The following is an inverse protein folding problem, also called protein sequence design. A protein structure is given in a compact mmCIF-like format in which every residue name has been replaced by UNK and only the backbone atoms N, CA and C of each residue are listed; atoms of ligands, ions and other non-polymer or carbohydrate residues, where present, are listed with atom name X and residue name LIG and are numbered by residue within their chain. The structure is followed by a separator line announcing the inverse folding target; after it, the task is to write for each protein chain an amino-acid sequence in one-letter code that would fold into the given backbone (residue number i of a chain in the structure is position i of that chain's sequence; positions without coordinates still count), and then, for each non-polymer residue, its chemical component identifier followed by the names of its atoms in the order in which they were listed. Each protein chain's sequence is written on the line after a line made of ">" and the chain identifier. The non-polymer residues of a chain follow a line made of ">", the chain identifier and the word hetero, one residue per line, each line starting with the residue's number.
data_IF_262952708188
#
_entry.id   IF_262952708188
#
_cell.length_a   1.000
_cell.length_b   1.000
_cell.length_c   1.000
_cell.angle_alpha   90.00
_cell.angle_beta   90.00
_cell.angle_gamma   90.00
#
_symmetry.space_group_name_H-M   'P 1'
#
loop_
_entity.id
_entity.type
_entity.pdbx_description
1 polymer ?
#
# COMPACT_ATOMS: atom_id res chain seq x y z
N UNK A 1 5.74 57.31 49.57
CA UNK A 1 5.97 55.79 48.79
C UNK A 1 4.51 55.42 48.55
N UNK A 2 4.73 55.37 47.43
CA UNK A 2 3.16 54.64 47.06
C UNK A 2 3.62 53.20 47.05
N UNK A 3 1.78 52.58 47.43
CA UNK A 3 1.67 51.41 47.46
C UNK A 3 1.33 51.11 46.21
N UNK A 4 2.54 50.09 45.76
CA UNK A 4 2.12 49.60 44.64
C UNK A 4 1.23 48.32 44.64
N UNK A 5 -0.05 48.63 44.02
CA UNK A 5 -1.05 47.92 44.22
C UNK A 5 -1.04 46.31 43.91
N UNK A 6 -1.18 45.51 45.13
CA UNK A 6 -0.70 44.34 44.59
C UNK A 6 -1.66 43.30 42.90
N UNK A 7 -3.05 44.17 43.44
CA UNK A 7 -3.85 43.93 41.60
C UNK A 7 -3.18 44.08 40.22
N UNK A 8 -2.47 44.75 40.64
CA UNK A 8 -1.35 45.08 39.29
C UNK A 8 -1.13 43.98 38.77
N UNK A 9 0.20 43.22 39.31
CA UNK A 9 0.69 42.28 38.70
C UNK A 9 -0.19 40.87 38.21
N UNK A 10 -1.24 40.85 39.70
CA UNK A 10 -2.11 39.22 39.59
C UNK A 10 -3.33 40.13 38.00
N UNK A 11 -3.62 41.17 37.91
CA UNK A 11 -3.96 41.25 36.61
C UNK A 11 -3.18 41.09 35.37
N UNK A 12 -2.03 41.82 35.44
CA UNK A 12 -1.07 41.61 34.18
C UNK A 12 -0.77 39.64 33.98
N UNK A 13 -0.90 38.99 35.08
CA UNK A 13 -0.61 37.56 34.92
C UNK A 13 -1.66 36.56 34.68
N UNK A 14 -2.84 37.53 34.95
CA UNK A 14 -4.46 36.50 34.46
C UNK A 14 -4.67 36.94 32.98
N UNK A 15 -4.11 38.09 32.41
CA UNK A 15 -4.43 38.81 30.96
C UNK A 15 -3.40 38.06 30.15
N UNK A 16 -1.92 37.58 30.87
CA UNK A 16 -1.11 36.75 30.35
C UNK A 16 -1.44 35.39 30.31
N UNK A 17 -2.09 34.34 31.29
CA UNK A 17 -2.31 33.40 30.84
C UNK A 17 -4.07 32.86 30.20
N UNK A 18 -4.61 34.11 30.38
CA UNK A 18 -5.97 34.02 29.11
C UNK A 18 -5.66 34.37 27.65
N UNK A 19 -4.84 34.96 27.60
CA UNK A 19 -4.49 35.14 26.29
C UNK A 19 -3.33 33.86 26.00
N UNK A 20 -2.66 33.41 26.00
CA UNK A 20 -2.10 32.16 25.86
C UNK A 20 -3.03 31.10 26.17
N UNK A 21 -3.66 30.79 26.57
CA UNK A 21 -4.66 29.70 26.98
C UNK A 21 -5.65 29.89 25.41
N UNK A 22 -5.91 30.98 25.07
CA UNK A 22 -6.91 31.25 24.14
C UNK A 22 -6.08 31.16 22.91
N UNK A 23 -4.70 31.60 22.90
CA UNK A 23 -3.97 31.20 21.46
C UNK A 23 -3.72 29.64 21.38
N UNK A 24 -3.30 29.06 22.39
CA UNK A 24 -3.25 27.74 22.51
C UNK A 24 -4.16 26.87 22.31
N UNK A 25 -5.34 27.05 22.62
CA UNK A 25 -6.65 26.48 21.97
C UNK A 25 -7.11 26.93 20.46
N UNK A 26 -6.76 27.74 20.11
CA UNK A 26 -6.79 28.38 18.62
C UNK A 26 -5.49 27.59 17.60
N UNK A 27 -4.25 27.80 18.18
CA UNK A 27 -3.92 26.80 17.20
C UNK A 27 -3.89 25.28 16.89
N UNK A 28 -3.74 24.86 18.37
CA UNK A 28 -4.55 23.85 18.43
C UNK A 28 -5.28 23.24 17.88
N UNK A 29 -6.35 23.62 17.47
CA UNK A 29 -7.41 23.76 16.81
C UNK A 29 -6.89 23.48 15.12
N UNK A 30 -6.68 24.65 14.56
CA UNK A 30 -5.96 24.87 13.28
C UNK A 30 -4.99 23.87 13.10
N UNK A 31 -3.79 23.33 14.16
CA UNK A 31 -3.37 22.20 14.20
C UNK A 31 -4.39 20.47 13.69
N UNK A 32 -5.07 21.00 14.38
CA UNK A 32 -5.89 19.39 14.17
C UNK A 32 -6.82 19.63 12.77
N UNK A 33 -7.29 20.57 12.77
CA UNK A 33 -8.57 20.94 11.38
C UNK A 33 -7.51 20.46 10.67
N UNK A 34 -5.88 21.16 10.03
CA UNK A 34 -4.63 20.65 8.73
C UNK A 34 -4.79 19.04 9.42
N UNK A 35 -4.20 18.79 9.95
CA UNK A 35 -4.17 17.12 10.30
C UNK A 35 -5.82 16.26 9.71
N UNK A 36 -6.93 16.82 9.90
CA UNK A 36 -8.18 16.37 9.62
C UNK A 36 -8.72 16.41 7.69
N UNK A 37 -7.82 17.80 7.57
CA UNK A 37 -7.86 17.84 5.92
C UNK A 37 -6.84 17.45 5.30
N UNK A 38 -5.72 15.85 5.85
CA UNK A 38 -5.34 15.21 5.07
C UNK A 38 -5.88 14.38 4.40
N UNK A 39 -5.81 13.70 3.06
CA UNK A 39 -6.14 12.83 2.00
C UNK A 39 -6.01 11.35 3.52
N UNK A 40 -6.96 10.46 3.60
CA UNK A 40 -6.48 9.34 4.09
C UNK A 40 -5.01 8.70 3.20
N UNK A 41 -4.24 7.43 3.85
CA UNK A 41 -3.49 6.83 3.36
C UNK A 41 -4.20 5.94 2.64
N UNK A 42 -4.76 4.32 3.06
CA UNK A 42 -5.53 4.15 2.26
C UNK A 42 -6.68 4.83 1.97
N UNK A 43 -7.54 3.91 1.06
CA UNK A 43 -9.03 3.82 0.33
C UNK A 43 -9.51 3.22 1.33
N UNK A 44 -10.79 4.05 1.28
CA UNK A 44 -12.26 3.38 1.93
C UNK A 44 -11.69 1.90 1.81
N UNK A 45 -13.14 1.86 2.58
CA UNK A 45 -13.02 -0.10 3.49
C UNK A 45 -13.69 -0.35 3.18
N UNK A 46 -13.87 -0.88 1.82
CA UNK A 46 -15.29 -1.52 0.96
C UNK A 46 -15.50 -2.82 2.07
N UNK A 47 -14.72 -3.78 2.48
CA UNK A 47 -14.83 -4.83 3.07
C UNK A 47 -15.52 -4.72 4.53
N UNK A 48 -15.26 -3.30 5.34
CA UNK A 48 -15.71 -3.00 6.61
C UNK A 48 -17.15 -2.87 6.17
N UNK A 49 -17.33 -1.90 5.12
CA UNK A 49 -18.36 -1.37 4.84
C UNK A 49 -19.68 -2.64 4.72
N UNK A 50 -18.94 -3.56 3.94
CA UNK A 50 -19.70 -4.44 3.34
C UNK A 50 -20.15 -5.57 4.71
N UNK A 51 -19.52 -5.57 5.60
CA UNK A 51 -19.48 -6.65 7.04
C UNK A 51 -20.54 -5.24 8.11
N UNK A 52 -20.53 -4.23 7.71
CA UNK A 52 -21.18 -3.27 8.89
C UNK A 52 -22.82 -3.30 8.10
N UNK A 53 -22.89 -3.00 6.55
CA UNK A 53 -24.40 -3.28 6.47
C UNK A 53 -24.57 -4.92 6.38
N UNK A 54 -24.50 -5.40 6.44
CA UNK A 54 -24.51 -6.97 6.62
C UNK A 54 -24.96 -6.85 8.34
N UNK A 55 -24.16 -6.39 8.89
CA UNK A 55 -24.62 -6.28 10.83
C UNK A 55 -25.83 -5.78 10.96
N UNK A 56 -25.94 -4.68 10.19
CA UNK A 56 -26.88 -3.63 10.60
C UNK A 56 -28.36 -4.10 9.97
N UNK A 57 -28.35 -4.92 8.69
CA UNK A 57 -29.59 -5.70 8.33
C UNK A 57 -30.76 -6.76 8.67
N UNK A 58 -31.50 -5.96 9.07
CA UNK A 58 -32.72 -6.92 9.99
C UNK A 58 -33.22 -7.54 9.56
N UNK A 59 -33.93 -7.17 8.27
CA UNK A 59 -34.70 -8.15 7.25
C UNK A 59 -34.31 -8.20 5.78
N UNK A 60 -34.12 -9.04 5.04
CA UNK A 60 -34.10 -10.86 5.54
C UNK A 60 -32.73 -10.86 6.43
N UNK A 61 -33.24 -12.02 7.44
CA UNK A 61 -32.35 -12.02 8.55
C UNK A 61 -30.80 -12.88 8.41
N UNK A 62 -29.75 -12.01 8.24
CA UNK A 62 -28.39 -12.62 7.81
C UNK A 62 -28.14 -13.69 8.30
N UNK A 63 -27.67 -14.94 7.67
CA UNK A 63 -26.99 -16.17 8.40
C UNK A 63 -25.56 -15.92 9.05
N UNK A 64 -25.30 -16.06 9.71
CA UNK A 64 -23.75 -16.27 10.74
C UNK A 64 -22.70 -16.87 10.05
N UNK A 65 -23.45 -17.71 9.01
CA UNK A 65 -21.72 -18.01 8.23
C UNK A 65 -21.11 -17.22 7.39
N UNK A 66 -22.30 -16.36 6.94
CA UNK A 66 -22.62 -15.36 5.74
C UNK A 66 -21.68 -13.86 6.89
N UNK A 67 -22.30 -13.86 8.06
CA UNK A 67 -21.51 -12.40 8.81
C UNK A 67 -20.04 -13.11 9.18
N UNK A 68 -19.90 -14.23 9.16
CA UNK A 68 -18.35 -14.88 9.77
C UNK A 68 -17.52 -14.52 8.59
N UNK A 69 -18.07 -15.22 7.47
CA UNK A 69 -17.27 -14.79 6.09
C UNK A 69 -17.30 -13.18 5.54
N UNK A 70 -17.80 -12.48 5.90
CA UNK A 70 -17.82 -11.09 5.58
C UNK A 70 -16.49 -10.35 6.75
N UNK A 71 -16.90 -11.01 8.16
CA UNK A 71 -15.70 -10.46 9.23
C UNK A 71 -14.39 -11.32 8.72
N UNK A 72 -13.99 -12.04 8.12
CA UNK A 72 -12.78 -12.56 7.96
C UNK A 72 -12.19 -12.19 6.26
N UNK A 73 -12.80 -11.41 5.65
CA UNK A 73 -12.97 -10.42 4.56
C UNK A 73 -12.86 -9.50 4.98
N UNK A 74 -13.08 -8.68 5.61
CA UNK A 74 -12.66 -7.55 6.45
C UNK A 74 -11.06 -7.65 7.26
N UNK A 75 -11.33 -8.93 8.01
CA UNK A 75 -9.92 -8.84 8.46
C UNK A 75 -8.66 -9.39 7.46
N UNK A 76 -9.31 -10.08 6.20
CA UNK A 76 -8.04 -10.35 5.01
C UNK A 76 -7.49 -8.93 4.33
N UNK A 77 -8.13 -7.76 4.60
CA UNK A 77 -8.00 -6.82 3.75
C UNK A 77 -7.48 -5.80 5.14
N UNK A 78 -7.60 -5.83 6.23
CA UNK A 78 -6.53 -5.21 7.53
C UNK A 78 -5.54 -5.87 7.34
N UNK A 79 -5.54 -7.07 7.68
CA UNK A 79 -3.66 -7.68 7.01
C UNK A 79 -3.25 -7.34 5.78
N UNK A 80 -3.74 -7.23 5.18
CA UNK A 80 -3.24 -6.72 3.71
C UNK A 80 -2.62 -5.72 3.86
N UNK A 81 -3.82 -4.58 4.30
CA UNK A 81 -3.07 -3.29 4.52
C UNK A 81 -1.89 -3.29 5.59
N UNK A 82 -2.01 -3.62 6.68
CA UNK A 82 -0.71 -3.60 7.80
C UNK A 82 0.45 -4.34 7.48
N UNK A 83 0.57 -5.30 6.41
CA UNK A 83 1.57 -6.01 5.83
C UNK A 83 2.46 -4.65 4.56
N UNK A 84 1.59 -4.26 4.28
CA UNK A 84 2.16 -3.06 2.99
C UNK A 84 2.64 -2.07 4.11
N UNK A 85 1.85 -1.48 5.24
CA UNK A 85 2.32 -0.50 6.07
C UNK A 85 3.94 -0.67 6.36
N UNK A 86 3.64 -2.05 6.86
CA UNK A 86 5.33 -2.92 7.56
C UNK A 86 6.34 -2.83 6.48
N UNK A 87 6.16 -3.10 5.42
CA UNK A 87 6.98 -3.24 4.02
C UNK A 87 7.36 -2.07 3.55
N UNK A 88 6.68 -0.50 3.83
CA UNK A 88 6.80 0.38 3.26
C UNK A 88 7.66 1.26 5.05
N UNK A 89 7.32 1.57 5.78
CA UNK A 89 8.07 1.41 6.99
C UNK A 89 9.41 2.27 6.89
N UNK A 90 10.20 1.07 7.07
CA UNK A 90 11.96 1.70 6.54
C UNK A 90 11.91 2.12 5.56
N UNK A 91 12.09 1.73 4.57
CA UNK A 91 12.22 2.69 3.19
C UNK A 91 11.64 4.55 3.14
N UNK A 92 10.47 4.49 4.04
CA UNK A 92 9.40 5.83 4.04
C UNK A 92 10.56 6.70 5.00
N UNK A 93 10.85 5.86 6.27
CA UNK A 93 11.95 6.55 7.02
C UNK A 93 12.95 6.85 6.73
N UNK A 94 13.98 6.18 6.02
CA UNK A 94 14.96 6.73 5.45
C UNK A 94 15.02 7.62 4.31
N UNK A 95 14.08 7.69 3.86
CA UNK A 95 13.21 8.85 2.79
C UNK A 95 13.00 10.01 3.33
N UNK A 96 12.62 9.93 4.49
CA UNK A 96 12.09 11.45 5.33
C UNK A 96 12.99 11.82 6.27
N UNK A 97 14.16 10.89 6.61
CA UNK A 97 15.67 11.49 7.19
C UNK A 97 16.73 12.31 5.67
N UNK A 98 16.24 11.42 5.06
CA UNK A 98 17.07 11.95 3.86
C UNK A 98 16.46 13.64 3.39
N UNK A 99 15.34 13.81 3.82
CA UNK A 99 14.68 15.19 3.24
C UNK A 99 13.89 15.04 1.80
N UNK A 100 13.98 13.79 1.97
CA UNK A 100 13.06 13.44 0.20
C UNK A 100 11.82 13.22 0.17
N UNK A 101 11.26 12.97 1.41
CA UNK A 101 9.72 13.35 1.71
C UNK A 101 9.43 14.16 2.78
N UNK A 102 8.52 15.11 2.26
CA UNK A 102 7.65 15.82 3.20
C UNK A 102 7.49 15.65 4.28
N UNK A 103 7.45 16.34 5.46
CA UNK A 103 6.64 15.81 7.15
C UNK A 103 5.27 15.56 7.31
N UNK A 104 4.78 16.16 6.14
CA UNK A 104 2.57 16.07 5.60
C UNK A 104 2.77 14.07 5.52
N UNK A 105 3.78 13.68 4.51
CA UNK A 105 3.43 12.32 3.91
C UNK A 105 3.93 11.10 5.46
N UNK A 106 5.04 11.83 6.02
CA UNK A 106 5.35 11.04 7.28
C UNK A 106 4.11 10.98 8.36
N UNK A 107 3.79 12.11 8.58
CA UNK A 107 2.85 12.16 9.67
C UNK A 107 1.60 11.51 9.13
N UNK A 108 0.91 11.50 8.02
CA UNK A 108 -0.23 10.88 7.43
C UNK A 108 0.05 9.16 7.54
N UNK A 109 1.07 8.98 7.19
CA UNK A 109 2.01 7.73 7.36
C UNK A 109 1.70 6.94 8.43
N UNK A 110 2.12 7.64 10.10
CA UNK A 110 2.05 7.24 10.95
C UNK A 110 0.39 7.41 11.57
N UNK A 111 -0.31 8.64 10.87
CA UNK A 111 -2.09 8.42 11.68
C UNK A 111 -2.48 6.81 10.75
N UNK A 112 -1.91 6.92 9.59
CA UNK A 112 -2.89 5.70 9.63
C UNK A 112 -2.19 4.24 9.75
N UNK A 113 -1.13 3.96 10.56
CA UNK A 113 -0.76 2.80 11.66
C UNK A 113 -1.98 2.85 12.72
N UNK A 114 -2.03 4.19 13.37
CA UNK A 114 -2.56 4.18 14.24
C UNK A 114 -4.47 3.65 13.78
N UNK A 115 -4.50 4.33 12.78
CA UNK A 115 -6.05 4.13 12.23
C UNK A 115 -6.32 2.43 12.38
N UNK A 116 -5.09 1.80 11.59
CA UNK A 116 -5.05 0.35 11.39
C UNK A 116 -5.10 -0.27 12.94
N UNK A 117 -4.03 0.49 13.20
CA UNK A 117 -4.23 -0.60 14.82
C UNK A 117 -5.57 -0.66 15.67
N UNK A 118 -6.33 0.73 15.58
CA UNK A 118 -7.78 0.85 16.24
C UNK A 118 -8.45 -0.36 15.36
N UNK A 119 -8.59 -0.77 14.02
CA UNK A 119 -9.48 -1.34 13.28
C UNK A 119 -9.24 -2.63 13.64
N UNK A 120 -8.11 -3.35 13.90
CA UNK A 120 -7.69 -4.64 14.07
C UNK A 120 -8.04 -4.58 15.22
N UNK A 121 -8.18 -4.21 16.45
CA UNK A 121 -8.68 -4.07 17.94
C UNK A 121 -9.84 -3.91 18.12
N UNK A 122 -10.71 -3.38 17.21
CA UNK A 122 -12.10 -3.31 17.02
C UNK A 122 -13.13 -4.69 16.38
N UNK A 123 -12.33 -5.27 15.07
CA UNK A 123 -12.25 -6.15 14.48
C UNK A 123 -12.39 -7.58 15.20
N UNK A 124 -11.18 -7.37 16.14
CA UNK A 124 -10.84 -8.09 17.45
C UNK A 124 -11.43 -8.43 18.18
N UNK A 125 -12.50 -7.31 18.93
CA UNK A 125 -13.49 -7.37 19.50
C UNK A 125 -14.52 -7.97 18.62
N UNK A 126 -14.89 -7.67 17.98
CA UNK A 126 -16.22 -8.53 17.39
C UNK A 126 -15.98 -9.96 16.84
N UNK A 127 -14.62 -10.49 16.77
CA UNK A 127 -14.75 -12.15 16.43
C UNK A 127 -14.94 -12.58 17.78
N UNK A 128 -14.49 -11.77 18.68
CA UNK A 128 -14.80 -12.55 20.25
C UNK A 128 -16.27 -12.35 20.81
N UNK A 129 -17.00 -11.30 20.30
CA UNK A 129 -18.45 -11.08 20.82
C UNK A 129 -19.19 -12.06 19.87
N UNK A 130 -18.95 -12.51 18.26
CA UNK A 130 -19.16 -13.75 17.71
C UNK A 130 -18.69 -15.05 18.44
N UNK A 131 -17.23 -15.33 19.13
CA UNK A 131 -17.21 -16.08 19.79
C UNK A 131 -15.80 -16.49 20.10
N UNK A 132 -15.80 -16.58 21.52
CA UNK A 132 -14.80 -16.13 22.80
C UNK A 132 -13.61 -16.87 22.16
N UNK A 133 -12.28 -15.87 21.70
CA UNK A 133 -11.26 -16.23 21.51
C UNK A 133 -10.80 -16.90 20.20
N UNK A 134 -11.70 -16.36 19.59
CA UNK A 134 -11.95 -16.41 17.55
C UNK A 134 -11.17 -15.42 17.24
N UNK A 135 -10.54 -14.47 17.65
CA UNK A 135 -9.82 -13.40 17.01
C UNK A 135 -8.24 -13.85 16.94
N UNK A 136 -8.17 -14.84 18.08
CA UNK A 136 -6.51 -15.38 18.34
C UNK A 136 -6.45 -16.13 16.52
N UNK A 137 -7.21 -16.77 16.12
CA UNK A 137 -7.38 -17.56 14.84
C UNK A 137 -7.82 -16.82 13.64
N UNK A 138 -8.27 -16.21 13.95
CA UNK A 138 -9.03 -15.33 12.65
C UNK A 138 -7.59 -14.50 12.09
N UNK A 139 -6.74 -14.12 12.57
CA UNK A 139 -5.85 -13.20 11.52
C UNK A 139 -4.87 -13.82 11.41
N UNK A 140 -4.58 -14.99 11.93
CA UNK A 140 -3.27 -16.08 10.92
C UNK A 140 -4.29 -16.69 9.90
N UNK A 141 -5.61 -16.95 10.51
CA UNK A 141 -6.13 -17.35 9.10
C UNK A 141 -6.24 -16.14 8.08
N UNK A 142 -6.56 -15.24 8.08
CA UNK A 142 -6.53 -14.12 7.27
C UNK A 142 -5.62 -13.95 6.42
N UNK A 143 -3.67 -13.92 7.53
CA UNK A 143 -2.48 -13.58 6.90
C UNK A 143 -1.99 -14.83 6.11
N UNK A 144 -2.88 -16.40 5.95
CA UNK A 144 -2.73 -17.09 5.15
C UNK A 144 -3.63 -17.61 3.37
N UNK A 145 -4.68 -16.43 4.11
CA UNK A 145 -5.24 -16.26 3.24
C UNK A 145 -4.75 -15.34 1.85
N UNK A 146 -4.08 -13.76 2.62
CA UNK A 146 -3.46 -12.65 1.80
C UNK A 146 -2.25 -13.43 1.26
N UNK A 147 -1.41 -14.63 1.99
CA UNK A 147 -0.64 -15.15 1.44
C UNK A 147 -0.56 -16.32 -0.13
N UNK A 148 -1.78 -17.00 0.51
CA UNK A 148 -2.55 -18.05 -0.71
C UNK A 148 -2.75 -16.87 -1.96
N UNK A 149 -3.79 -15.69 -1.83
CA UNK A 149 -4.15 -14.85 -2.89
C UNK A 149 -2.92 -14.19 -3.59
N UNK A 150 -1.81 -13.54 -3.41
CA UNK A 150 -0.53 -13.15 -3.77
C UNK A 150 -0.16 -14.43 -4.62
N UNK A 151 0.13 -15.20 -4.04
CA UNK A 151 0.95 -17.08 -5.29
C UNK A 151 -0.13 -17.16 -5.87
N UNK A 152 -1.51 -16.79 -5.79
CA UNK A 152 -2.07 -16.74 -6.86
C UNK A 152 -2.45 -16.57 -7.82
N UNK A 153 -2.46 -15.08 -7.41
CA UNK A 153 -1.77 -14.22 -8.28
C UNK A 153 -1.11 -13.86 -9.40
N UNK A 154 -0.10 -14.27 -8.80
CA UNK A 154 1.14 -14.47 -9.27
C UNK A 154 1.21 -15.87 -10.61
N UNK A 155 0.49 -16.78 -10.09
CA UNK A 155 0.53 -17.67 -11.04
C UNK A 155 -0.68 -18.05 -12.24
N UNK A 156 -1.63 -16.97 -11.63
CA UNK A 156 -2.20 -16.63 -13.08
C UNK A 156 -1.60 -15.64 -13.62
N UNK A 157 -0.78 -15.00 -13.71
CA UNK A 157 -0.07 -14.04 -14.43
C UNK A 157 1.44 -14.61 -15.37
N UNK A 158 1.47 -15.65 -15.40
CA UNK A 158 2.98 -16.61 -15.21
C UNK A 158 2.66 -17.12 -16.81
N UNK A 159 1.43 -17.51 -16.92
CA UNK A 159 0.82 -18.43 -18.74
C UNK A 159 1.43 -17.08 -19.88
N UNK A 160 0.35 -15.51 -19.67
CA UNK A 160 -0.05 -14.60 -19.94
C UNK A 160 2.15 -13.73 -20.16
N UNK A 161 2.64 -13.75 -19.12
CA UNK A 161 3.93 -13.60 -19.24
C UNK A 161 5.00 -14.75 -20.17
N UNK A 162 4.30 -15.61 -20.18
CA UNK A 162 5.08 -16.50 -21.16
C UNK A 162 4.88 -16.83 -22.01
N UNK A 163 3.61 -16.42 -22.79
CA UNK A 163 3.03 -15.87 -24.32
C UNK A 163 3.62 -15.05 -25.10
N UNK A 164 3.91 -13.85 -24.30
CA UNK A 164 4.14 -12.68 -24.33
C UNK A 164 5.87 -12.95 -24.89
N UNK A 165 6.56 -13.68 -24.10
CA UNK A 165 7.82 -13.83 -24.28
C UNK A 165 8.04 -14.95 -24.98
N UNK A 166 7.30 -16.07 -25.39
CA UNK A 166 7.39 -16.69 -26.44
C UNK A 166 7.31 -16.38 -27.63
N UNK A 167 6.62 -15.11 -27.84
CA UNK A 167 6.35 -14.59 -29.18
C UNK A 167 7.34 -13.51 -29.38
N UNK A 168 8.34 -13.06 -28.61
CA UNK A 168 9.20 -12.05 -28.58
C UNK A 168 10.33 -13.13 -29.20
N UNK A 169 10.44 -14.00 -28.29
CA UNK A 169 11.64 -14.79 -28.68
C UNK A 169 11.27 -15.55 -30.37
N UNK A 170 10.36 -16.34 -30.81
CA UNK A 170 9.89 -16.21 -32.32
C UNK A 170 10.72 -15.56 -32.96
N UNK A 171 9.94 -14.33 -32.94
CA UNK A 171 10.65 -12.68 -33.88
C UNK A 171 11.97 -12.47 -33.63
N UNK A 172 12.49 -12.77 -32.74
CA UNK A 172 14.54 -12.73 -32.42
C UNK A 172 14.61 -13.81 -33.24
N UNK A 173 14.31 -14.91 -33.40
CA UNK A 173 14.80 -16.00 -33.49
C UNK A 173 14.80 -16.03 -35.27
N UNK A 174 13.71 -15.36 -36.08
CA UNK A 174 13.25 -15.58 -37.22
C UNK A 174 13.94 -14.67 -37.69
N UNK A 175 14.52 -13.36 -36.76
CA UNK A 175 15.49 -12.43 -37.50
C UNK A 175 17.04 -12.94 -37.46
N UNK A 176 17.75 -13.49 -36.49
CA UNK A 176 18.87 -13.90 -36.26
C UNK A 176 18.91 -15.18 -37.29
N UNK A 177 18.35 -16.08 -37.79
CA UNK A 177 18.05 -16.96 -38.71
C UNK A 177 18.11 -16.18 -39.86
N UNK A 178 17.37 -15.10 -40.83
CA UNK A 178 17.30 -14.82 -41.88
C UNK A 178 18.70 -14.04 -42.01
N UNK A 179 19.18 -13.40 -40.70
CA UNK A 179 20.96 -12.43 -40.99
C UNK A 179 21.89 -13.48 -41.18
N UNK A 180 21.43 -14.59 -40.58
CA UNK A 180 22.37 -15.92 -40.60
C UNK A 180 22.12 -16.76 -42.43
N UNK A 181 21.50 -16.58 -42.98
CA UNK A 181 21.52 -16.90 -44.31
C UNK A 181 21.70 -16.24 -44.98
N UNK A 182 21.48 -14.65 -45.23
CA UNK A 182 21.99 -13.60 -45.55
C UNK A 182 23.73 -13.43 -45.04
N UNK A 183 24.58 -13.88 -44.28
CA UNK A 183 25.51 -14.19 -44.48
C UNK A 183 26.21 -15.26 -45.04
N UNK A 184 25.43 -16.12 -44.79
CA UNK A 184 26.02 -17.35 -45.70
C UNK A 184 25.69 -17.08 -47.07
N UNK A 185 24.57 -16.56 -47.67
CA UNK A 185 24.48 -16.16 -49.02
C UNK A 185 25.61 -15.48 -49.74
N UNK A 186 26.13 -14.44 -48.73
CA UNK A 186 27.46 -13.56 -49.20
C UNK A 186 28.56 -13.77 -49.20
N UNK A 187 28.80 -14.76 -48.38
CA UNK A 187 29.87 -15.40 -48.21
C UNK A 187 30.18 -16.46 -49.46
N UNK A 188 28.73 -17.49 -49.93
CA UNK A 188 28.93 -17.91 -51.28
C UNK A 188 29.24 -17.70 -52.18
N UNK A 189 28.70 -16.44 -52.44
CA UNK A 189 28.80 -15.39 -53.32
C UNK A 189 30.46 -14.76 -53.50
N UNK A 190 31.14 -14.38 -52.52
CA UNK A 190 32.45 -14.03 -51.92
C UNK A 190 33.48 -15.43 -52.78
N UNK A 191 32.99 -16.27 -52.07
CA UNK A 191 33.96 -17.80 -52.61
C UNK A 191 33.39 -18.31 -54.28
N UNK A 192 32.56 -18.22 -54.88
CA UNK A 192 32.30 -18.13 -56.10
C UNK A 192 33.08 -17.00 -57.25
N UNK A 193 33.09 -16.03 -56.50
CA UNK A 193 33.99 -14.85 -57.30
C UNK A 193 35.10 -15.32 -56.97
N UNK A 194 35.80 -15.39 -56.14
CA UNK A 194 36.95 -15.95 -55.81
C UNK A 194 37.77 -17.27 -56.55
N UNK A 195 36.72 -17.81 -56.61
CA UNK A 195 37.50 -19.34 -57.50
C UNK A 195 37.02 -18.97 -58.83
N UNK A 196 36.50 -18.24 -59.54
CA UNK A 196 35.84 -17.55 -61.15
C UNK A 196 37.42 -16.87 -61.33
N UNK A 197 38.17 -15.94 -60.33
CA UNK A 197 39.01 -14.90 -60.53
C UNK A 197 40.42 -16.04 -60.72
N UNK A 198 40.32 -16.94 -60.35
CA UNK A 198 41.69 -17.37 -60.17
C UNK A 198 41.59 -18.97 -61.39
N UNK A 199 40.44 -19.25 -61.63
CA UNK A 199 39.91 -19.94 -63.00
C UNK A 199 40.53 -18.98 -64.65
N UNK A 200 40.25 -17.45 -64.02
CA UNK A 200 41.17 -16.80 -65.78
C UNK A 200 42.54 -16.54 -65.81
N UNK A 201 43.54 -16.83 -64.05
CA UNK A 201 44.33 -16.68 -64.48
C UNK A 201 45.32 -17.86 -64.20
N UNK A 202 45.11 -19.01 -64.95
CA UNK A 202 45.54 -20.44 -65.84
C UNK A 202 45.15 -20.57 -66.67
#
# INVERSE_FOLDING_TARGET
>A
MGKVSLYAPIAYLVLLISSLALFSTIYRRRKVRRLIGLKPWFEEHDARDIYLSLKAQTSPKVPEKMLKAALLRRATEDVRRIMSLQESKPALAELHQRGAVGDEIWTRFLAAEKVMDAEVMECAGEANAIKPGWAQTLFPSAAEIVHNSRIRDHLTEVPELQKAEREKWEKEREKVVSELEKENDSSVIAETETKKTNKKKK
#
